data_IF_498907140187
#
_entry.id   IF_498907140187
#
_cell.length_a   1.000
_cell.length_b   1.000
_cell.length_c   1.000
_cell.angle_alpha   90.00
_cell.angle_beta   90.00
_cell.angle_gamma   90.00
#
_symmetry.space_group_name_H-M   'P 1'
#
loop_
_entity.id
_entity.type
_entity.pdbx_description
1 polymer ?
#
# COMPACT_ATOMS: atom_id res chain seq x y z
N UNK A 1 -9.62 -16.60 24.58
CA UNK A 1 -10.78 -17.54 24.18
C UNK A 1 -10.55 -17.52 22.83
N UNK A 2 -9.93 -18.47 22.01
CA UNK A 2 -9.64 -18.40 20.72
C UNK A 2 -10.61 -18.39 20.09
N UNK A 3 -10.76 -17.31 18.60
CA UNK A 3 -12.23 -17.13 18.24
C UNK A 3 -12.15 -18.12 16.72
N UNK A 4 -12.91 -19.19 16.67
CA UNK A 4 -12.89 -19.53 15.66
C UNK A 4 -13.08 -18.98 14.44
N UNK A 5 -14.01 -18.07 14.06
CA UNK A 5 -13.51 -17.19 12.99
C UNK A 5 -12.66 -16.43 12.27
N UNK A 6 -11.44 -15.93 13.16
CA UNK A 6 -10.39 -15.63 13.10
C UNK A 6 -9.38 -16.52 12.80
N UNK A 7 -9.17 -17.28 13.39
CA UNK A 7 -8.56 -18.84 13.03
C UNK A 7 -8.59 -18.85 11.46
N UNK A 8 -9.88 -19.59 11.45
CA UNK A 8 -10.59 -19.51 9.89
C UNK A 8 -9.95 -19.04 9.07
N UNK A 9 -10.09 -17.74 9.04
CA UNK A 9 -9.87 -16.54 8.55
C UNK A 9 -8.02 -16.15 8.09
N UNK A 10 -7.32 -16.13 9.29
CA UNK A 10 -5.65 -16.16 9.20
C UNK A 10 -5.52 -17.58 8.48
N UNK A 11 -5.69 -18.91 9.09
CA UNK A 11 -5.61 -20.28 8.57
C UNK A 11 -5.59 -20.11 6.57
N UNK A 12 -6.76 -19.29 6.24
CA UNK A 12 -6.62 -19.14 4.78
C UNK A 12 -6.24 -18.23 3.82
N UNK A 13 -5.72 -17.25 4.86
CA UNK A 13 -5.03 -15.82 4.09
C UNK A 13 -3.41 -15.70 4.27
N UNK A 14 -2.70 -16.47 5.59
CA UNK A 14 -1.58 -16.40 5.91
C UNK A 14 -0.47 -16.25 5.24
N UNK A 15 -0.19 -17.64 4.18
CA UNK A 15 0.40 -17.82 3.00
C UNK A 15 0.18 -16.38 2.42
N UNK A 16 -0.66 -15.82 1.91
CA UNK A 16 -0.72 -15.09 0.83
C UNK A 16 -0.71 -13.69 0.99
N UNK A 17 -0.68 -13.18 3.31
CA UNK A 17 -0.51 -12.25 3.68
C UNK A 17 1.09 -12.21 3.39
N UNK A 18 1.80 -13.18 4.15
CA UNK A 18 3.51 -13.01 4.34
C UNK A 18 4.33 -12.92 2.46
N UNK A 19 3.37 -14.12 1.86
CA UNK A 19 3.79 -13.93 -0.18
C UNK A 19 3.61 -12.26 -0.13
N UNK A 20 2.64 -11.80 0.15
CA UNK A 20 2.58 -9.89 -0.19
C UNK A 20 3.70 -9.19 1.23
N UNK A 21 3.65 -9.16 1.85
CA UNK A 21 4.71 -9.02 2.76
C UNK A 21 6.61 -8.71 2.41
N UNK A 22 6.48 -10.18 2.14
CA UNK A 22 8.00 -10.28 1.37
C UNK A 22 8.47 -9.48 0.39
N UNK A 23 7.51 -9.46 -0.64
CA UNK A 23 7.47 -8.44 -1.62
C UNK A 23 7.61 -7.18 -1.60
N UNK A 24 6.82 -6.70 -0.54
CA UNK A 24 7.05 -5.20 -0.26
C UNK A 24 7.52 -5.01 1.08
N UNK A 25 8.14 -5.43 1.65
CA UNK A 25 9.49 -5.16 3.12
C UNK A 25 11.06 -5.56 2.96
N UNK A 26 11.41 -5.30 1.53
CA UNK A 26 12.79 -5.82 1.02
C UNK A 26 13.40 -6.74 1.23
N UNK A 27 12.86 -7.06 2.98
CA UNK A 27 14.21 -8.22 3.79
C UNK A 27 13.15 -9.09 4.17
N UNK A 28 13.46 -10.61 4.18
CA UNK A 28 12.56 -11.64 4.72
C UNK A 28 12.26 -11.59 5.97
N UNK A 29 13.21 -10.99 7.02
CA UNK A 29 12.45 -11.11 8.05
C UNK A 29 11.70 -10.62 8.82
N UNK A 30 11.81 -8.78 8.14
CA UNK A 30 10.78 -8.06 8.75
C UNK A 30 9.44 -8.36 8.09
N UNK A 31 9.61 -9.28 6.90
CA UNK A 31 8.00 -9.77 6.38
C UNK A 31 7.22 -10.57 7.79
N UNK A 32 7.96 -11.69 8.17
CA UNK A 32 7.26 -12.33 9.36
C UNK A 32 7.04 -11.54 10.59
N UNK A 33 8.06 -10.83 10.95
CA UNK A 33 7.29 -9.65 12.27
C UNK A 33 6.71 -9.12 11.63
N UNK A 34 6.35 -8.48 10.67
CA UNK A 34 5.45 -7.87 9.68
C UNK A 34 3.84 -8.59 10.26
N UNK A 35 4.46 -9.78 9.90
CA UNK A 35 3.04 -10.76 9.90
C UNK A 35 2.41 -10.94 11.42
N UNK A 36 3.48 -11.35 11.94
CA UNK A 36 2.71 -11.34 13.47
C UNK A 36 2.45 -10.11 14.08
N UNK A 37 2.70 -8.94 14.06
CA UNK A 37 2.22 -8.03 13.74
C UNK A 37 0.70 -7.60 13.40
N UNK A 38 0.53 -7.77 12.36
CA UNK A 38 -1.16 -8.41 11.52
C UNK A 38 -1.94 -8.76 12.23
N UNK A 39 -1.64 -10.26 12.88
CA UNK A 39 -2.31 -11.30 13.68
C UNK A 39 -2.42 -10.76 15.13
N UNK A 40 -1.33 -9.73 15.87
CA UNK A 40 -1.73 -9.33 17.19
C UNK A 40 -2.66 -8.32 16.56
N UNK A 41 -2.71 -7.70 15.85
CA UNK A 41 -3.78 -6.34 15.30
C UNK A 41 -5.27 -7.04 15.17
N UNK A 42 -4.97 -8.24 14.37
CA UNK A 42 -6.27 -9.03 14.52
C UNK A 42 -7.06 -9.32 15.62
N UNK A 43 -6.49 -10.20 16.64
CA UNK A 43 -6.40 -10.77 17.69
C UNK A 43 -7.38 -9.64 18.68
N UNK A 44 -6.55 -8.60 18.67
CA UNK A 44 -7.36 -7.31 19.40
C UNK A 44 -8.36 -6.74 19.09
N UNK A 45 -8.60 -6.85 18.00
CA UNK A 45 -9.86 -6.87 17.57
C UNK A 45 -11.38 -7.93 18.06
N UNK A 46 -10.99 -9.10 18.52
CA UNK A 46 -12.29 -9.73 19.59
C UNK A 46 -12.92 -9.96 18.58
N UNK A 47 -14.37 -10.15 19.30
CA UNK A 47 -15.07 -10.63 18.24
C UNK A 47 -15.83 -9.51 17.10
N UNK A 48 -15.60 -8.51 17.57
CA UNK A 48 -15.28 -7.63 16.42
C UNK A 48 -15.37 -8.16 14.79
N UNK A 49 -13.58 -8.50 14.83
CA UNK A 49 -13.51 -9.27 13.46
C UNK A 49 -14.70 -10.26 12.84
N UNK A 50 -15.54 -11.42 13.70
CA UNK A 50 -16.61 -12.04 12.96
C UNK A 50 -17.78 -11.25 12.59
N UNK A 51 -17.84 -9.83 12.76
CA UNK A 51 -18.49 -9.10 11.86
C UNK A 51 -18.14 -8.37 10.59
N UNK A 52 -17.07 -8.65 10.42
CA UNK A 52 -16.31 -8.22 9.50
C UNK A 52 -16.55 -9.02 8.06
N UNK A 53 -17.68 -8.32 7.17
CA UNK A 53 -18.40 -8.60 6.04
C UNK A 53 -17.12 -9.93 5.56
N UNK A 54 -15.96 -8.73 4.75
CA UNK A 54 -14.17 -9.52 4.12
C UNK A 54 -13.55 -9.94 5.07
N UNK A 55 -13.35 -10.74 5.58
CA UNK A 55 -12.08 -10.91 6.55
C UNK A 55 -10.88 -10.94 5.90
N UNK A 56 -10.48 -11.32 4.54
CA UNK A 56 -9.42 -11.39 3.66
C UNK A 56 -9.24 -9.57 3.32
N UNK A 57 -9.66 -8.86 2.66
CA UNK A 57 -10.18 -7.55 2.68
C UNK A 57 -9.50 -6.62 3.67
N UNK A 58 -9.83 -6.96 4.63
CA UNK A 58 -9.79 -6.40 6.15
C UNK A 58 -8.42 -6.43 6.61
N UNK A 59 -7.66 -8.06 6.36
CA UNK A 59 -6.14 -8.18 6.54
C UNK A 59 -5.29 -7.71 5.69
N UNK A 60 -5.68 -7.55 4.71
CA UNK A 60 -4.68 -7.25 3.62
C UNK A 60 -5.03 -5.04 3.73
N UNK A 61 -5.73 -5.04 3.92
CA UNK A 61 -6.06 -3.04 4.72
C UNK A 61 -5.26 -3.26 5.85
N UNK A 62 -4.99 -3.95 7.02
CA UNK A 62 -4.26 -4.23 8.08
C UNK A 62 -2.74 -4.42 8.03
N UNK A 63 -1.84 -5.37 6.59
CA UNK A 63 -0.94 -5.38 6.23
C UNK A 63 -0.60 -4.21 5.73
N UNK A 64 -1.28 -3.25 4.25
CA UNK A 64 -0.64 -1.78 4.15
C UNK A 64 -0.24 -0.92 5.05
N UNK A 65 -1.60 -0.73 5.75
CA UNK A 65 -1.22 -0.06 7.05
C UNK A 65 -0.09 -0.16 7.90
N UNK A 66 -0.03 -1.13 8.15
CA UNK A 66 1.94 -1.96 9.04
C UNK A 66 2.74 -1.76 8.16
N UNK A 67 2.88 -1.97 6.64
CA UNK A 67 3.84 -1.88 6.14
C UNK A 67 4.08 -0.30 5.98
N UNK A 68 3.32 0.69 5.97
CA UNK A 68 3.63 1.96 5.81
C UNK A 68 4.10 2.44 7.16
N UNK A 69 3.65 2.29 8.24
CA UNK A 69 4.18 2.10 9.48
C UNK A 69 5.58 2.01 9.77
N UNK A 70 5.95 0.57 9.28
CA UNK A 70 7.04 0.47 9.52
C UNK A 70 8.21 1.02 8.42
N UNK A 71 7.59 1.62 7.13
CA UNK A 71 8.59 1.86 6.40
C UNK A 71 8.80 3.48 7.14
N UNK A 72 8.18 4.13 7.61
CA UNK A 72 8.16 5.73 8.40
C UNK A 72 9.02 5.53 9.21
N UNK A 73 8.80 4.49 10.33
CA UNK A 73 9.61 4.63 11.36
C UNK A 73 11.16 4.04 11.09
N UNK A 74 11.40 3.06 10.15
CA UNK A 74 12.77 3.03 9.44
C UNK A 74 13.49 3.80 8.35
N UNK A 75 12.26 4.79 7.82
CA UNK A 75 13.18 6.10 7.81
C UNK A 75 13.66 7.20 8.41
N UNK A 76 13.14 7.41 9.90
CA UNK A 76 13.42 7.67 10.76
C UNK A 76 14.32 7.59 11.71
N UNK A 77 14.56 6.51 11.51
CA UNK A 77 15.90 5.59 12.45
C UNK A 77 17.50 5.58 11.18
N UNK A 78 17.58 6.12 9.94
CA UNK A 78 18.80 5.76 9.42
C UNK A 78 20.06 6.73 10.59
N UNK A 79 20.82 5.64 10.86
CA UNK A 79 21.90 6.13 10.92
C UNK A 79 23.03 6.64 9.71
N UNK A 80 23.23 7.96 9.88
CA UNK A 80 24.34 8.73 8.84
C UNK A 80 25.61 7.24 8.46
N UNK A 81 25.96 6.50 8.14
CA UNK A 81 27.07 5.91 7.96
C UNK A 81 27.42 5.96 6.11
N UNK A 82 28.84 6.86 6.40
CA UNK A 82 29.47 6.58 5.54
C UNK A 82 29.98 5.25 4.91
N UNK A 83 29.34 4.45 4.66
CA UNK A 83 30.27 3.41 3.35
C UNK A 83 28.60 3.39 2.46
N UNK A 84 28.87 3.87 1.45
CA UNK A 84 28.05 3.77 0.29
C UNK A 84 28.68 2.16 -0.55
N UNK A 85 27.88 1.02 0.45
CA UNK A 85 28.37 0.18 -0.03
C UNK A 85 27.04 -0.27 -1.35
N UNK A 86 27.96 -0.36 -2.80
CA UNK A 86 26.74 -0.37 -3.68
C UNK A 86 25.43 -1.99 -3.46
N UNK A 87 24.15 -1.71 -3.54
CA UNK A 87 23.63 -2.70 -3.41
C UNK A 87 23.95 -3.70 -4.72
N UNK A 88 24.38 -4.85 -4.77
CA UNK A 88 24.11 -5.66 -5.84
C UNK A 88 22.52 -5.21 -6.37
N UNK A 89 22.86 -4.79 -7.91
CA UNK A 89 21.14 -5.07 -8.91
C UNK A 89 20.62 -6.35 -8.73
N UNK A 90 20.10 -6.61 -7.06
CA UNK A 90 18.57 -7.06 -7.53
C UNK A 90 18.15 -6.47 -8.52
N UNK A 91 17.15 -7.65 -9.08
CA UNK A 91 16.48 -7.20 -10.52
C UNK A 91 15.31 -6.51 -9.56
N UNK A 92 15.36 -4.69 -9.86
CA UNK A 92 13.82 -4.13 -9.17
C UNK A 92 12.97 -4.75 -10.05
N UNK A 93 11.88 -4.78 -9.19
CA UNK A 93 10.34 -5.35 -9.63
C UNK A 93 10.08 -4.27 -10.88
N UNK A 94 9.36 -4.60 -11.85
CA UNK A 94 8.46 -4.01 -12.70
C UNK A 94 7.84 -2.90 -11.63
N UNK A 95 7.74 -2.67 -10.62
CA UNK A 95 7.54 -1.53 -9.82
C UNK A 95 8.15 -0.37 -9.95
N UNK A 96 9.64 -0.29 -10.07
CA UNK A 96 10.67 0.53 -10.45
C UNK A 96 10.98 1.23 -11.45
N UNK A 97 10.03 0.55 -12.47
CA UNK A 97 10.01 0.92 -13.91
C UNK A 97 8.22 2.23 -14.07
N UNK A 98 7.28 1.96 -12.55
CA UNK A 98 6.81 2.98 -12.47
C UNK A 98 6.80 3.74 -11.44
N UNK A 99 7.96 3.73 -11.07
CA UNK A 99 7.93 4.91 -10.53
C UNK A 99 8.46 5.99 -10.78
N UNK A 100 9.17 5.88 -12.08
CA UNK A 100 8.96 7.11 -13.23
C UNK A 100 7.70 7.66 -13.47
N UNK A 101 6.74 6.66 -13.68
CA UNK A 101 5.51 7.55 -14.06
C UNK A 101 4.64 8.05 -13.71
N UNK A 102 4.97 7.72 -12.20
CA UNK A 102 3.65 7.75 -10.75
C UNK A 102 3.51 9.65 -10.72
N UNK A 103 5.18 10.61 -10.19
CA UNK A 103 4.30 11.65 -10.38
C UNK A 103 4.14 12.35 -11.46
N UNK A 104 4.09 12.19 -12.57
CA UNK A 104 3.79 13.03 -13.63
C UNK A 104 2.38 12.61 -13.33
N UNK A 105 2.00 11.52 -13.61
CA UNK A 105 0.62 11.01 -13.21
C UNK A 105 -0.03 11.45 -12.14
N UNK A 106 0.16 11.77 -10.82
CA UNK A 106 -0.09 12.38 -9.54
C UNK A 106 -0.10 13.82 -10.17
N UNK A 107 0.45 15.07 -10.77
CA UNK A 107 0.58 15.94 -11.46
C UNK A 107 -0.82 16.12 -12.13
N UNK A 108 -1.01 15.47 -13.30
CA UNK A 108 -2.12 15.35 -14.09
C UNK A 108 -3.68 14.91 -13.38
N UNK A 109 -3.79 15.08 -11.82
CA UNK A 109 -5.07 14.35 -10.80
C UNK A 109 -5.26 15.92 -10.70
N UNK A 110 -6.74 16.02 -10.70
CA UNK A 110 -7.21 16.93 -9.79
C UNK A 110 -6.44 17.02 -8.77
N UNK A 111 -6.46 18.15 -8.16
CA UNK A 111 -5.97 18.91 -7.20
C UNK A 111 -6.03 18.11 -5.78
N UNK A 112 -7.63 17.96 -5.73
CA UNK A 112 -8.01 17.55 -4.58
C UNK A 112 -7.97 15.58 -4.59
N UNK A 113 -7.63 15.27 -5.53
CA UNK A 113 -7.56 13.52 -6.12
C UNK A 113 -5.89 13.83 -5.57
N UNK A 114 -4.99 14.26 -5.62
CA UNK A 114 -3.60 14.35 -5.99
C UNK A 114 -3.15 14.55 -4.23
N UNK A 115 -3.92 14.99 -3.39
CA UNK A 115 -3.78 15.22 -2.18
C UNK A 115 -4.41 13.89 -1.21
N UNK A 116 -5.37 13.62 -1.81
CA UNK A 116 -5.97 12.27 -0.86
C UNK A 116 -4.82 11.16 -1.03
N UNK A 117 -3.95 10.95 -2.48
CA UNK A 117 -3.59 9.86 -2.57
C UNK A 117 -1.97 10.22 -1.61
N UNK A 118 -1.39 11.25 -2.14
CA UNK A 118 -0.19 11.60 -1.29
C UNK A 118 -0.52 11.59 0.29
N UNK A 119 -1.77 11.90 0.72
CA UNK A 119 -1.51 12.22 2.05
C UNK A 119 -1.60 10.81 2.39
N UNK A 120 -2.91 10.01 2.46
CA UNK A 120 -2.79 8.74 2.71
C UNK A 120 -2.52 7.66 2.57
N UNK A 121 -2.20 7.21 0.85
CA UNK A 121 -1.43 6.19 0.24
C UNK A 121 -0.12 6.37 0.14
N UNK A 122 0.90 7.65 0.44
CA UNK A 122 1.88 7.65 -0.23
C UNK A 122 2.50 8.14 1.33
N UNK A 123 2.58 9.15 2.28
CA UNK A 123 2.77 9.49 3.54
C UNK A 123 1.96 8.70 4.42
N UNK A 124 1.02 8.01 4.41
CA UNK A 124 0.59 6.81 5.32
C UNK A 124 -0.26 7.80 6.35
N UNK A 125 -0.90 9.09 6.17
CA UNK A 125 -1.42 9.38 7.44
C UNK A 125 -3.14 9.10 7.44
N UNK A 126 -3.44 8.89 8.43
CA UNK A 126 -4.89 8.38 9.00
C UNK A 126 -5.98 9.62 7.71
N UNK A 127 -6.91 8.39 6.99
CA UNK A 127 -7.94 9.07 6.59
C UNK A 127 -8.77 10.41 7.00
N UNK A 128 -8.89 10.57 8.44
CA UNK A 128 -9.64 11.26 9.71
C UNK A 128 -8.30 12.34 8.95
N UNK A 129 -7.03 13.27 8.80
CA UNK A 129 -6.62 13.83 8.97
C UNK A 129 -6.67 14.59 7.41
N UNK A 130 -6.89 13.46 6.68
CA UNK A 130 -7.47 14.07 5.26
C UNK A 130 -8.89 14.50 5.21
N UNK A 131 -9.97 14.24 6.09
CA UNK A 131 -11.12 14.71 6.16
C UNK A 131 -10.69 16.09 6.63
N UNK A 132 -10.20 15.91 7.97
CA UNK A 132 -10.10 17.69 8.13
C UNK A 132 -9.60 18.38 7.66
N UNK A 133 -8.44 18.12 6.52
CA UNK A 133 -8.13 18.79 5.62
C UNK A 133 -8.71 19.62 5.08
N UNK A 134 -9.86 18.66 4.48
CA UNK A 134 -10.62 19.35 3.46
C UNK A 134 -12.15 19.54 3.83
N UNK A 135 -12.19 19.94 5.04
CA UNK A 135 -13.61 20.06 6.08
C UNK A 135 -14.40 19.03 5.14
N UNK A 136 -14.55 17.61 5.06
CA UNK A 136 -15.70 17.26 5.10
C UNK A 136 -15.86 16.02 5.86
N UNK A 137 -17.12 15.29 5.85
CA UNK A 137 -16.79 13.78 6.91
C UNK A 137 -15.82 12.79 6.65
N UNK A 138 -15.72 11.82 7.27
CA UNK A 138 -14.43 10.58 7.25
C UNK A 138 -15.43 10.03 6.12
N UNK A 139 -16.61 9.96 6.14
CA UNK A 139 -16.98 9.12 5.03
C UNK A 139 -17.22 9.93 3.74
N UNK A 140 -17.28 11.16 3.95
CA UNK A 140 -16.64 11.71 2.47
C UNK A 140 -15.21 11.58 1.88
N UNK A 141 -14.34 11.89 2.75
CA UNK A 141 -12.99 11.62 2.86
C UNK A 141 -12.60 9.91 2.41
N UNK A 142 -13.54 8.99 2.39
CA UNK A 142 -13.14 7.71 2.28
C UNK A 142 -13.74 7.51 0.95
N UNK A 143 -14.92 8.19 0.69
CA UNK A 143 -15.59 8.16 -0.97
C UNK A 143 -14.56 8.81 -1.90
N UNK A 144 -14.09 10.03 -1.18
CA UNK A 144 -13.00 10.95 -2.32
C UNK A 144 -11.65 10.16 -2.45
N UNK A 145 -11.33 9.40 -0.97
CA UNK A 145 -9.70 8.39 -1.86
C UNK A 145 -10.14 7.65 -2.37
N UNK A 146 -11.36 6.85 -2.13
CA UNK A 146 -11.67 5.70 -3.75
C UNK A 146 -11.65 6.14 -4.81
N UNK A 147 -12.49 7.36 -5.22
CA UNK A 147 -12.63 7.44 -6.58
C UNK A 147 -11.00 8.37 -6.80
N UNK A 148 -10.12 8.66 -6.25
CA UNK A 148 -9.12 9.23 -6.05
C UNK A 148 -8.21 8.46 -7.22
N UNK A 149 -8.22 7.15 -6.31
CA UNK A 149 -7.60 5.64 -6.15
C UNK A 149 -7.78 5.14 -7.87
N UNK A 150 -9.31 5.17 -8.10
CA UNK A 150 -9.93 4.96 -9.61
C UNK A 150 -9.69 5.61 -10.65
N UNK A 151 -9.00 6.91 -10.35
CA UNK A 151 -8.84 7.63 -11.46
C UNK A 151 -7.48 7.52 -11.52
N UNK A 152 -6.49 7.62 -10.87
CA UNK A 152 -5.26 7.21 -10.79
C UNK A 152 -4.79 6.28 -11.63
N UNK A 153 -5.50 4.95 -11.09
CA UNK A 153 -5.44 3.36 -11.94
C UNK A 153 -5.80 3.79 -13.79
N UNK A 154 -7.19 4.58 -13.90
CA UNK A 154 -7.18 4.91 -15.08
C UNK A 154 -6.28 5.89 -15.91
N UNK A 155 -5.60 6.67 -15.07
CA UNK A 155 -4.33 7.63 -15.99
C UNK A 155 -2.99 6.69 -15.98
N UNK A 156 -2.77 6.10 -15.25
CA UNK A 156 -1.91 5.03 -15.26
C UNK A 156 -1.97 3.73 -16.41
N UNK A 157 -3.42 3.50 -16.84
CA UNK A 157 -3.43 2.26 -17.74
C UNK A 157 -3.77 3.62 -19.08
N UNK A 158 -3.83 4.22 -19.11
CA UNK A 158 -3.63 5.30 -20.58
C UNK A 158 -2.56 5.76 -20.43
N UNK A 159 -1.83 6.48 -19.42
CA UNK A 159 -1.07 7.32 -20.20
C UNK A 159 0.30 6.67 -20.14
N UNK A 160 0.40 5.24 -19.24
CA UNK A 160 1.57 4.40 -18.92
C UNK A 160 1.66 2.81 -19.84
N UNK A 161 0.28 2.83 -20.15
CA UNK A 161 0.33 1.72 -20.65
C UNK A 161 0.00 0.52 -19.86
N UNK A 162 0.10 0.78 -18.15
CA UNK A 162 0.17 -0.54 -17.55
C UNK A 162 -0.75 -1.87 -17.78
N UNK A 163 -0.57 -2.75 -18.12
CA UNK A 163 -1.52 -4.04 -18.19
C UNK A 163 -1.37 -4.86 -16.82
N UNK A 164 -2.83 -5.42 -16.28
CA UNK A 164 -3.11 -5.74 -15.53
C UNK A 164 -3.47 -6.97 -15.65
N UNK A 165 -2.68 -7.92 -14.93
CA UNK A 165 -3.29 -9.53 -14.85
C UNK A 165 -4.72 -9.85 -14.22
N UNK A 166 -4.69 -10.95 -14.59
CA UNK A 166 -6.46 -11.70 -14.14
C UNK A 166 -6.19 -11.24 -12.59
N UNK A 167 -5.28 -11.17 -11.82
CA UNK A 167 -5.50 -10.93 -10.27
C UNK A 167 -5.00 -9.33 -9.84
N UNK A 168 -5.36 -8.59 -11.03
CA UNK A 168 -4.94 -7.18 -10.62
C UNK A 168 -3.54 -6.59 -10.27
N UNK A 169 -2.40 -7.43 -10.51
CA UNK A 169 -1.19 -7.63 -10.41
C UNK A 169 -0.76 -6.57 -11.88
N UNK A 170 0.48 -5.84 -12.36
CA UNK A 170 1.01 -5.62 -12.79
C UNK A 170 1.57 -6.35 -13.80
N UNK A 171 1.37 -6.26 -15.39
CA UNK A 171 1.32 -7.63 -15.68
C UNK A 171 2.67 -7.05 -16.74
N UNK A 172 2.50 -5.96 -17.34
CA UNK A 172 4.03 -5.10 -18.19
C UNK A 172 3.09 -4.17 -18.47
N UNK A 173 4.19 -2.89 -18.55
CA UNK A 173 4.09 -1.50 -18.41
C UNK A 173 5.54 -0.87 -19.68
N UNK A 174 4.91 -0.15 -20.54
CA UNK A 174 5.62 0.54 -21.74
C UNK A 174 5.76 2.31 -21.01
N UNK A 175 6.95 2.25 -20.52
CA UNK A 175 7.11 3.82 -20.42
C UNK A 175 7.18 4.75 -21.32
N UNK A 176 6.32 5.39 -21.05
CA UNK A 176 6.02 7.03 -22.10
C UNK A 176 7.25 8.04 -21.99
N UNK A 177 7.75 8.09 -23.20
CA UNK A 177 8.94 8.46 -23.69
C UNK A 177 9.13 10.03 -22.18
N UNK A 178 10.60 10.10 -21.80
CA UNK A 178 10.14 11.57 -20.84
C UNK A 178 10.18 12.39 -21.63
N UNK A 179 9.85 13.46 -20.62
CA UNK A 179 9.26 15.24 -20.97
C UNK A 179 10.70 16.07 -22.02
N UNK A 180 10.43 16.04 -23.03
CA UNK A 180 11.63 16.72 -23.02
C UNK A 180 11.91 17.75 -22.07
N UNK A 181 13.11 18.13 -21.81
CA UNK A 181 13.68 18.89 -20.66
C UNK A 181 12.80 20.51 -20.84
#
# INVERSE_FOLDING_TARGET
MSLPCLMNAWAAHEAELLGFLRHHSGHSDDAEELLQEIFIKALRQGKKFCSVANPRAWLFQVARNTLIDHHRQKRESLPLDEEILHPEKETLPAVDALSQCLPRVLEELPEADRLAIVLCDIDGRPQQELADQLGVSLSGAKSRLQRARLRLRQKLETACKVRLDAKGAVCCFTPRSPAPE
#
